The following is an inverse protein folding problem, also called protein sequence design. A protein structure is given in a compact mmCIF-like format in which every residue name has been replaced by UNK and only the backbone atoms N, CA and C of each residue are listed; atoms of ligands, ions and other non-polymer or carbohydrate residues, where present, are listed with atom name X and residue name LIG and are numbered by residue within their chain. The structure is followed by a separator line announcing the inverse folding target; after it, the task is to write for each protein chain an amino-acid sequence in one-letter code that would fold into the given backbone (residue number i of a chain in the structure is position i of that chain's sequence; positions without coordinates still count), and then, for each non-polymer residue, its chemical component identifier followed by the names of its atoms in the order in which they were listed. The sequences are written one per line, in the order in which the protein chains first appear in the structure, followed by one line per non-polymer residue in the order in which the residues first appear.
data_IF_991598989554
#
_entry.id   IF_991598989554
#
_cell.length_a   1.000
_cell.length_b   1.000
_cell.length_c   1.000
_cell.angle_alpha   90.00
_cell.angle_beta   90.00
_cell.angle_gamma   90.00
#
_symmetry.space_group_name_H-M   'P 1'
#
loop_
_entity.id
_entity.type
_entity.pdbx_description
1 polymer ?
#
# COMPACT_ATOMS: atom_id res chain seq x y z
N UNK A 1 15.12 8.51 -86.87
CA UNK A 1 15.25 9.02 -86.42
C UNK A 1 14.85 9.43 -85.27
N UNK A 2 14.33 8.07 -84.39
CA UNK A 2 13.49 8.10 -83.22
C UNK A 2 14.83 8.14 -81.98
N UNK A 3 14.34 9.62 -81.06
CA UNK A 3 14.97 9.79 -79.75
C UNK A 3 13.90 8.88 -78.38
N UNK A 4 14.92 7.90 -77.75
CA UNK A 4 13.96 7.47 -76.81
C UNK A 4 14.49 8.56 -75.35
N UNK A 5 13.52 9.05 -74.79
CA UNK A 5 13.41 9.28 -73.70
C UNK A 5 13.16 8.57 -72.29
N UNK A 6 14.60 8.69 -71.46
CA UNK A 6 14.57 7.87 -70.18
C UNK A 6 13.79 8.39 -69.70
N UNK A 7 12.74 8.39 -68.62
CA UNK A 7 12.22 8.76 -67.40
C UNK A 7 12.67 8.41 -66.09
N UNK A 8 13.74 8.92 -65.58
CA UNK A 8 13.92 8.66 -64.23
C UNK A 8 13.43 9.01 -63.37
N UNK A 9 12.66 8.03 -62.65
CA UNK A 9 12.03 7.62 -61.45
C UNK A 9 12.57 7.84 -60.04
N UNK A 10 12.55 8.80 -59.20
CA UNK A 10 13.69 9.46 -57.83
C UNK A 10 12.40 8.60 -57.18
N UNK A 11 12.82 7.33 -56.01
CA UNK A 11 11.71 6.71 -55.28
C UNK A 11 12.49 7.38 -53.96
N UNK A 12 11.61 8.47 -53.16
CA UNK A 12 11.86 8.96 -52.08
C UNK A 12 11.35 7.91 -51.13
N UNK A 13 12.16 7.36 -50.39
CA UNK A 13 12.14 6.44 -49.00
C UNK A 13 11.75 7.56 -47.98
N UNK A 14 10.75 7.42 -47.21
CA UNK A 14 10.49 7.69 -46.21
C UNK A 14 11.06 6.45 -45.03
N UNK A 15 12.53 7.22 -44.16
CA UNK A 15 12.76 6.84 -43.11
C UNK A 15 11.82 7.18 -41.62
N UNK A 16 11.03 6.17 -41.10
CA UNK A 16 10.27 6.33 -39.96
C UNK A 16 10.91 6.10 -39.47
N UNK A 17 11.89 7.42 -38.35
CA UNK A 17 11.87 7.27 -36.75
C UNK A 17 11.04 6.79 -35.71
N UNK A 18 11.27 5.13 -35.43
CA UNK A 18 10.78 5.23 -34.92
C UNK A 18 11.05 5.47 -33.14
N UNK A 19 10.63 6.10 -32.66
CA UNK A 19 11.24 7.34 -31.01
C UNK A 19 10.49 5.92 -30.13
N UNK A 20 11.16 5.05 -29.68
CA UNK A 20 11.19 3.99 -28.28
C UNK A 20 11.24 4.78 -27.37
N UNK A 21 10.28 5.56 -26.83
CA UNK A 21 9.78 6.52 -25.51
C UNK A 21 10.12 5.47 -24.65
N UNK A 22 11.22 6.05 -23.45
CA UNK A 22 12.17 5.01 -22.65
C UNK A 22 10.77 5.62 -21.59
N UNK A 23 9.95 4.87 -21.06
CA UNK A 23 8.90 4.33 -19.56
C UNK A 23 9.73 4.93 -18.54
N UNK A 24 9.89 5.78 -18.37
CA UNK A 24 10.71 6.22 -16.93
C UNK A 24 9.57 5.73 -15.76
N UNK A 25 10.57 5.14 -14.66
CA UNK A 25 10.11 4.70 -13.27
C UNK A 25 9.29 5.36 -12.66
N UNK A 26 8.23 5.54 -12.34
CA UNK A 26 7.20 6.33 -11.37
C UNK A 26 7.76 5.55 -10.50
N UNK A 27 8.10 7.17 -9.27
CA UNK A 27 7.84 6.69 -7.57
C UNK A 27 7.19 7.71 -7.57
N UNK A 28 6.60 7.31 -5.95
CA UNK A 28 5.63 8.09 -5.03
C UNK A 28 5.98 7.91 -3.73
N UNK A 29 5.99 8.35 -2.94
CA UNK A 29 5.84 8.24 -1.48
C UNK A 29 5.11 8.77 -0.13
N UNK A 30 4.69 8.11 0.60
CA UNK A 30 3.58 8.78 1.69
C UNK A 30 4.86 8.43 3.07
N UNK A 31 5.26 10.07 3.83
CA UNK A 31 5.92 9.41 4.96
C UNK A 31 5.20 10.73 5.88
N UNK A 32 4.43 9.50 7.05
CA UNK A 32 3.66 9.90 7.97
C UNK A 32 4.44 9.70 9.10
N UNK A 33 4.32 11.22 10.03
CA UNK A 33 4.74 11.15 11.54
C UNK A 33 3.42 10.40 12.11
N UNK A 34 3.70 9.52 13.26
CA UNK A 34 2.48 8.52 13.79
C UNK A 34 2.41 9.40 15.15
N UNK A 35 1.53 9.69 15.48
CA UNK A 35 0.60 10.30 16.83
C UNK A 35 0.26 8.91 17.76
N UNK A 36 0.41 9.05 18.77
CA UNK A 36 -0.89 8.15 20.21
C UNK A 36 -1.54 9.62 20.75
N UNK A 37 -2.57 9.91 20.87
CA UNK A 37 -3.36 11.30 21.17
C UNK A 37 -2.77 12.38 20.41
N UNK A 38 -2.08 13.03 21.51
CA UNK A 38 -1.11 14.11 20.44
C UNK A 38 0.48 14.35 20.95
N UNK A 39 0.80 12.83 21.36
CA UNK A 39 1.63 12.49 21.46
C UNK A 39 2.87 11.33 19.92
N UNK A 40 3.63 12.38 19.52
CA UNK A 40 4.47 11.43 18.62
C UNK A 40 5.06 10.58 19.36
N UNK A 41 4.85 9.09 18.13
CA UNK A 41 5.23 7.62 18.54
C UNK A 41 6.17 7.42 17.93
N UNK A 42 6.08 7.55 16.07
CA UNK A 42 7.22 7.08 15.33
C UNK A 42 6.70 7.84 13.68
N UNK A 43 6.96 7.09 12.94
CA UNK A 43 6.79 7.17 11.45
C UNK A 43 6.08 5.80 10.93
N UNK A 44 5.80 5.73 9.83
CA UNK A 44 5.52 5.03 9.20
C UNK A 44 5.49 5.55 7.72
N UNK A 45 6.49 4.69 6.75
CA UNK A 45 6.87 4.91 5.14
C UNK A 45 6.11 4.49 4.05
N UNK A 46 5.89 4.70 3.36
CA UNK A 46 5.52 3.60 2.16
C UNK A 46 6.47 4.64 0.77
N UNK A 47 7.24 3.62 0.17
CA UNK A 47 7.55 4.09 -1.01
C UNK A 47 7.23 2.96 -1.97
N UNK A 48 6.63 3.38 -3.10
CA UNK A 48 5.87 2.94 -4.11
C UNK A 48 6.69 2.78 -5.70
N UNK A 49 7.29 2.22 -6.23
CA UNK A 49 7.97 2.04 -7.66
C UNK A 49 7.32 1.18 -8.49
N UNK A 50 7.01 1.89 -9.71
CA UNK A 50 5.96 1.40 -10.65
C UNK A 50 6.98 1.28 -12.44
N UNK A 51 7.06 0.12 -12.84
CA UNK A 51 7.50 -0.04 -14.37
C UNK A 51 6.91 -1.01 -14.92
N UNK A 52 5.66 0.42 -16.11
CA UNK A 52 4.96 -0.65 -16.71
C UNK A 52 3.27 -1.07 -15.63
N UNK A 53 3.66 -2.06 -15.68
CA UNK A 53 2.27 -2.21 -15.14
C UNK A 53 2.52 -3.09 -13.79
N UNK A 54 3.53 -3.46 -13.32
CA UNK A 54 3.91 -3.81 -11.97
C UNK A 54 4.27 -2.71 -11.09
N UNK A 55 4.11 -3.12 -10.31
CA UNK A 55 4.37 -2.05 -8.92
C UNK A 55 4.92 -3.06 -7.40
N UNK A 56 5.92 -2.07 -7.07
CA UNK A 56 6.64 -2.74 -5.80
C UNK A 56 6.56 -1.72 -4.77
N UNK A 57 6.29 -1.69 -3.90
CA UNK A 57 5.67 -1.33 -2.42
C UNK A 57 6.44 -1.44 -1.57
N UNK A 58 7.68 -0.42 -0.82
CA UNK A 58 7.83 -0.89 0.55
C UNK A 58 7.16 -0.21 1.58
N UNK A 59 7.15 -0.83 2.71
CA UNK A 59 7.07 0.03 4.26
C UNK A 59 7.44 -0.42 4.74
N UNK A 60 7.41 0.79 6.00
CA UNK A 60 8.03 0.48 7.00
C UNK A 60 7.61 1.28 8.27
N UNK A 61 7.53 1.10 8.96
CA UNK A 61 7.15 1.17 10.37
C UNK A 61 7.79 1.01 11.55
N UNK A 62 7.92 1.80 12.69
CA UNK A 62 8.80 2.22 13.83
C UNK A 62 7.87 3.30 14.69
N UNK A 63 7.31 2.51 15.59
CA UNK A 63 6.84 2.86 16.79
C UNK A 63 7.16 2.90 18.05
N UNK A 64 7.14 3.87 18.96
CA UNK A 64 7.96 3.83 20.02
C UNK A 64 7.07 4.49 21.36
N UNK A 65 6.43 3.90 22.39
CA UNK A 65 5.71 4.19 23.20
C UNK A 65 6.61 4.56 24.30
N UNK A 66 6.54 5.89 25.04
CA UNK A 66 7.00 5.85 26.19
C UNK A 66 6.31 6.30 27.05
N UNK A 67 6.69 5.73 28.64
CA UNK A 67 5.88 6.19 29.98
C UNK A 67 7.28 6.28 30.86
N UNK A 68 7.45 7.88 31.28
CA UNK A 68 8.13 8.28 31.96
C UNK A 68 9.33 8.04 30.84
N UNK A 69 10.22 6.96 31.57
CA UNK A 69 11.78 6.80 30.39
C UNK A 69 11.80 5.84 30.81
N UNK A 70 10.31 4.74 30.25
CA UNK A 70 10.76 3.42 30.26
C UNK A 70 9.73 3.46 28.86
N UNK A 71 10.45 2.43 27.89
CA UNK A 71 9.83 1.83 26.66
C UNK A 71 8.14 1.42 27.04
N UNK A 72 6.99 1.41 26.94
CA UNK A 72 5.83 0.92 27.44
C UNK A 72 5.38 -0.18 26.26
N UNK A 73 5.90 0.47 25.34
CA UNK A 73 5.61 -0.47 23.89
C UNK A 73 6.50 -0.15 22.76
N UNK A 74 6.59 -1.22 22.19
CA UNK A 74 7.83 -0.98 20.69
C UNK A 74 6.85 -1.63 19.23
N UNK A 75 6.83 -1.39 18.42
CA UNK A 75 6.33 -1.62 17.41
C UNK A 75 7.02 -1.78 16.26
N UNK A 76 7.38 -2.45 15.18
CA UNK A 76 8.12 -2.50 14.11
C UNK A 76 7.58 -3.47 13.19
N UNK A 77 7.28 -3.07 11.88
CA UNK A 77 7.06 -3.40 10.90
C UNK A 77 7.56 -3.35 9.07
N UNK A 78 8.07 -4.23 8.46
CA UNK A 78 8.72 -3.98 7.50
C UNK A 78 7.83 -4.79 6.46
N UNK A 79 7.68 -4.20 5.46
CA UNK A 79 6.58 -5.21 4.31
C UNK A 79 7.21 -4.68 2.58
N UNK A 80 7.29 -5.58 2.14
CA UNK A 80 7.19 -5.32 0.34
C UNK A 80 6.28 -5.90 -0.33
N UNK A 81 5.58 -5.85 -1.18
CA UNK A 81 4.51 -6.06 -1.68
C UNK A 81 5.08 -5.85 -3.38
N UNK A 82 4.63 -6.53 -4.48
CA UNK A 82 4.47 -6.76 -5.47
C UNK A 82 3.32 -7.04 -6.17
N UNK A 83 2.99 -6.07 -7.40
CA UNK A 83 1.51 -6.07 -7.57
C UNK A 83 1.50 -5.99 -9.35
N UNK A 84 -0.01 -6.69 -9.99
CA UNK A 84 0.42 -6.74 -10.81
C UNK A 84 -1.31 -6.01 -11.44
N UNK A 85 -1.56 -4.93 -11.43
CA UNK A 85 -2.70 -4.00 -11.91
C UNK A 85 -3.63 -3.74 -10.15
N UNK A 86 -4.38 -3.74 -10.02
CA UNK A 86 -5.00 -3.72 -8.61
C UNK A 86 -4.96 -4.85 -7.90
N UNK A 87 -4.49 -5.91 -8.08
CA UNK A 87 -4.29 -7.53 -7.58
C UNK A 87 -2.93 -7.78 -6.79
N UNK A 88 -2.97 -8.18 -5.71
CA UNK A 88 -1.63 -8.29 -4.71
C UNK A 88 -0.81 -9.79 -5.67
N UNK A 89 0.67 -9.68 -5.77
CA UNK A 89 1.21 -10.89 -6.53
C UNK A 89 2.09 -11.40 -5.34
N UNK A 90 2.71 -10.62 -4.91
CA UNK A 90 3.00 -11.26 -3.54
C UNK A 90 3.31 -10.24 -2.84
N UNK A 91 3.42 -11.05 -1.23
CA UNK A 91 3.76 -9.83 -0.38
C UNK A 91 4.83 -10.66 1.00
N UNK A 92 6.04 -9.89 1.35
CA UNK A 92 6.27 -10.48 2.18
C UNK A 92 6.56 -9.82 3.11
N UNK A 93 6.32 -9.82 5.08
CA UNK A 93 5.91 -9.08 5.70
C UNK A 93 6.26 -9.68 6.99
N UNK A 94 7.29 -8.51 7.79
CA UNK A 94 7.78 -9.22 9.23
C UNK A 94 7.18 -8.31 10.04
N UNK A 95 6.74 -7.92 11.20
CA UNK A 95 6.28 -7.69 12.36
C UNK A 95 6.57 -8.16 13.79
N UNK A 96 7.04 -7.28 14.24
CA UNK A 96 7.37 -7.48 15.93
C UNK A 96 6.22 -6.12 16.78
N UNK A 97 5.12 -6.58 17.10
CA UNK A 97 4.60 -6.03 17.86
C UNK A 97 4.68 -6.10 19.60
N UNK A 98 5.69 -5.72 20.39
CA UNK A 98 5.80 -5.44 21.60
C UNK A 98 6.30 -6.69 21.91
N UNK A 99 7.60 -7.19 21.09
CA UNK A 99 7.89 -8.62 21.25
C UNK A 99 7.23 -9.84 20.74
N UNK A 100 5.67 -9.72 20.11
CA UNK A 100 5.06 -10.84 19.26
C UNK A 100 5.34 -10.70 17.82
N UNK A 101 6.58 -11.57 17.73
CA UNK A 101 6.71 -11.71 16.04
C UNK A 101 5.70 -12.30 15.59
N UNK A 102 5.49 -12.24 14.27
CA UNK A 102 4.91 -12.35 13.22
C UNK A 102 5.92 -12.34 11.86
N UNK A 103 5.42 -13.04 10.52
CA UNK A 103 6.18 -13.68 9.27
C UNK A 103 5.17 -13.50 8.26
N UNK A 104 4.44 -13.16 7.50
CA UNK A 104 3.60 -13.66 6.31
C UNK A 104 4.60 -13.15 5.12
N UNK A 105 4.48 -14.53 4.36
CA UNK A 105 4.67 -14.59 2.80
C UNK A 105 3.24 -14.99 1.89
N UNK A 106 3.62 -14.30 1.07
CA UNK A 106 2.50 -14.68 -0.05
C UNK A 106 2.67 -14.70 -1.43
N UNK A 107 2.37 -15.35 -2.71
CA UNK A 107 2.53 -15.63 -3.30
C UNK A 107 1.97 -16.48 -4.57
N UNK A 108 1.46 -15.45 -5.29
CA UNK A 108 0.58 -15.66 -6.48
C UNK A 108 0.76 -16.60 -7.75
N UNK A 109 0.30 -17.71 -7.97
CA UNK A 109 0.22 -18.41 -8.86
C UNK A 109 -0.88 -18.52 -9.96
N UNK A 110 -0.57 -17.57 -11.24
CA UNK A 110 -1.91 -17.83 -11.87
C UNK A 110 -2.90 -16.62 -11.44
N UNK A 111 -3.98 -17.29 -11.16
CA UNK A 111 -5.45 -16.29 -10.53
C UNK A 111 -5.52 -16.68 -8.98
N UNK A 112 -4.52 -17.41 -8.15
CA UNK A 112 -4.60 -17.79 -6.99
C UNK A 112 -3.60 -17.10 -6.25
N UNK A 113 -3.73 -16.90 -5.22
CA UNK A 113 -2.87 -15.95 -4.19
C UNK A 113 -2.81 -16.60 -2.95
N UNK A 114 -1.54 -17.57 -2.59
CA UNK A 114 -1.81 -18.57 -1.54
C UNK A 114 -0.87 -17.25 -0.19
N UNK A 115 -1.40 -17.82 0.68
CA UNK A 115 -0.97 -17.00 1.48
C UNK A 115 -0.19 -17.84 3.06
N UNK A 116 0.95 -17.78 3.05
CA UNK A 116 1.77 -18.35 4.44
C UNK A 116 1.81 -18.06 5.57
N UNK A 117 1.11 -17.24 6.22
CA UNK A 117 1.52 -16.92 7.75
C UNK A 117 2.08 -17.62 8.58
N UNK A 118 3.11 -17.05 9.62
CA UNK A 118 3.73 -17.66 10.49
C UNK A 118 3.88 -16.92 11.92
N UNK A 119 2.98 -16.93 12.92
CA UNK A 119 2.83 -16.36 13.83
C UNK A 119 3.70 -17.22 15.28
N UNK A 120 4.95 -16.55 15.15
CA UNK A 120 5.61 -16.95 16.62
C UNK A 120 5.06 -15.71 17.85
N UNK A 121 4.23 -16.53 18.76
CA UNK A 121 3.64 -15.92 20.16
C UNK A 121 4.77 -16.85 21.00
N UNK A 122 6.06 -16.53 21.58
CA UNK A 122 6.61 -17.10 22.47
C UNK A 122 6.67 -18.23 22.60
N UNK A 123 6.53 -19.26 21.69
CA UNK A 123 6.76 -20.86 21.55
C UNK A 123 7.32 -21.05 20.58
N UNK A 124 7.97 -22.17 20.55
CA UNK A 124 8.71 -22.71 19.10
C UNK A 124 8.23 -23.91 18.53
N UNK A 125 7.01 -23.32 18.12
CA UNK A 125 5.67 -23.82 16.68
C UNK A 125 5.25 -22.81 16.31
N UNK A 126 6.12 -22.11 15.36
CA UNK A 126 4.61 -21.41 14.51
C UNK A 126 4.13 -22.01 14.04
N UNK A 127 2.64 -21.53 14.44
CA UNK A 127 1.37 -22.20 13.26
C UNK A 127 1.95 -21.57 11.71
N UNK A 128 2.04 -22.19 10.83
CA UNK A 128 2.00 -21.84 9.24
C UNK A 128 0.09 -22.60 9.57
N UNK A 129 -0.23 -21.44 8.82
CA UNK A 129 -2.06 -21.15 8.29
C UNK A 129 -0.80 -21.57 6.35
N UNK A 130 -2.23 -22.12 5.22
CA UNK A 130 -2.02 -22.03 4.27
C UNK A 130 -3.29 -21.74 3.86
N UNK A 131 -3.81 -20.92 2.80
CA UNK A 131 -5.12 -20.14 2.78
C UNK A 131 -4.49 -20.10 1.62
N UNK A 132 -5.25 -20.80 0.77
CA UNK A 132 -5.61 -20.41 -0.98
C UNK A 132 -6.63 -19.28 -0.92
N UNK A 133 -6.45 -18.78 -1.95
CA UNK A 133 -7.40 -17.25 -2.33
C UNK A 133 -7.62 -17.41 -3.71
N UNK A 134 -8.69 -17.42 -3.97
CA UNK A 134 -8.85 -17.19 -5.67
C UNK A 134 -9.32 -15.81 -5.71
N UNK A 135 -8.67 -15.50 -6.82
CA UNK A 135 -9.22 -14.01 -7.45
C UNK A 135 -8.32 -13.19 -6.97
N UNK A 136 -8.84 -11.92 -7.23
CA UNK A 136 -7.72 -10.91 -7.17
C UNK A 136 -7.89 -10.23 -5.48
N UNK A 137 -6.97 -10.38 -4.94
CA UNK A 137 -6.86 -9.88 -3.27
C UNK A 137 -6.24 -8.43 -2.99
N UNK A 138 -6.64 -7.60 -2.69
CA UNK A 138 -5.76 -6.90 -2.23
C UNK A 138 -5.48 -6.64 -0.58
N UNK A 139 -4.38 -6.06 -0.04
CA UNK A 139 -3.82 -5.93 1.15
C UNK A 139 -5.18 -4.84 1.72
N UNK A 140 -4.45 -4.34 2.64
CA UNK A 140 -4.98 -3.10 3.76
C UNK A 140 -3.93 -1.93 3.06
N UNK A 141 -3.92 -1.75 1.54
CA UNK A 141 -3.49 -0.84 0.11
C UNK A 141 -3.78 0.45 0.57
N UNK A 142 -3.97 1.24 2.07
CA UNK A 142 -4.12 2.49 1.61
C UNK A 142 -3.99 3.77 0.44
N UNK A 143 -2.57 3.23 -0.17
CA UNK A 143 -2.39 4.16 -1.16
C UNK A 143 -2.76 3.78 -2.58
N UNK A 144 -3.67 2.50 -1.77
CA UNK A 144 -4.15 2.63 -3.96
C UNK A 144 -5.47 2.57 -3.67
N UNK A 145 -6.39 3.53 -4.15
CA UNK A 145 -7.50 4.20 -3.39
C UNK A 145 -8.73 3.02 -4.28
N UNK A 146 -8.60 2.19 -4.96
CA UNK A 146 -9.32 0.78 -5.58
C UNK A 146 -9.83 -0.11 -4.68
N UNK A 147 -8.70 -0.08 -3.18
CA UNK A 147 -8.74 -1.01 -2.34
C UNK A 147 -10.44 -0.14 -1.40
N UNK A 148 -10.94 0.87 -1.86
CA UNK A 148 -11.91 1.54 -1.35
C UNK A 148 -13.25 0.62 -1.64
N UNK A 149 -13.05 -0.07 -3.15
CA UNK A 149 -13.97 -1.07 -3.42
C UNK A 149 -14.22 -2.35 -2.92
N UNK A 150 -13.27 -2.78 -2.17
CA UNK A 150 -13.00 -4.21 -1.92
C UNK A 150 -14.18 -4.48 -0.73
N UNK A 151 -14.15 -5.64 -0.09
CA UNK A 151 -15.25 -6.54 0.63
C UNK A 151 -13.85 -7.33 1.62
N UNK A 152 -12.73 -7.66 0.88
CA UNK A 152 -12.10 -9.03 1.84
C UNK A 152 -10.81 -8.21 1.56
N UNK A 153 -9.29 -7.89 2.31
CA UNK A 153 -8.30 -7.14 2.45
C UNK A 153 -7.59 -8.60 3.44
N UNK A 154 -6.09 -8.39 2.60
CA UNK A 154 -5.45 -9.23 3.38
C UNK A 154 -4.45 -8.23 4.22
N UNK A 155 -4.39 -8.80 5.50
CA UNK A 155 -3.64 -8.27 6.65
C UNK A 155 -2.35 -8.71 6.28
N UNK A 156 -1.76 -7.60 6.29
CA UNK A 156 -0.12 -8.32 6.32
C UNK A 156 0.56 -8.14 7.44
N UNK A 157 0.19 -8.12 8.71
CA UNK A 157 0.68 -8.65 10.16
C UNK A 157 0.29 -9.87 10.58
N UNK A 158 -0.42 -10.53 10.01
CA UNK A 158 -1.34 -11.28 10.72
C UNK A 158 -1.66 -12.69 9.27
N UNK A 159 -1.46 -12.56 8.26
CA UNK A 159 -1.68 -13.17 7.07
C UNK A 159 -3.23 -13.36 6.91
N UNK A 160 -3.83 -12.99 8.01
CA UNK A 160 -5.70 -13.45 7.64
C UNK A 160 -6.40 -12.41 6.49
N UNK A 161 -7.24 -12.99 5.92
CA UNK A 161 -8.00 -11.94 5.32
C UNK A 161 -9.63 -12.21 5.87
N UNK A 162 -9.77 -10.27 6.12
CA UNK A 162 -10.38 -9.94 6.83
C UNK A 162 -11.84 -9.61 5.89
N UNK A 163 -12.91 -9.68 6.35
CA UNK A 163 -14.25 -9.07 5.86
C UNK A 163 -14.09 -7.62 6.04
N UNK A 164 -13.82 -6.72 4.98
CA UNK A 164 -14.28 -5.71 5.23
C UNK A 164 -15.60 -4.75 4.80
N UNK A 165 -15.67 -3.47 5.56
CA UNK A 165 -17.16 -2.83 5.03
C UNK A 165 -16.71 -1.12 4.89
N UNK A 166 -16.80 -0.67 3.65
CA UNK A 166 -16.06 0.60 3.45
C UNK A 166 -17.13 1.55 3.46
N UNK A 167 -17.42 2.51 3.96
CA UNK A 167 -18.81 3.50 3.74
C UNK A 167 -17.78 4.85 3.98
N UNK A 168 -18.39 5.87 2.77
CA UNK A 168 -17.90 6.92 2.58
C UNK A 168 -18.56 7.96 3.69
N UNK A 169 -17.87 8.58 4.24
CA UNK A 169 -18.69 9.58 5.31
C UNK A 169 -18.92 11.23 5.60
N UNK A 170 -18.61 11.33 3.80
CA UNK A 170 -18.50 13.01 3.27
C UNK A 170 -17.29 13.55 3.13
N UNK A 171 -17.29 14.72 3.16
CA UNK A 171 -15.87 15.56 2.52
C UNK A 171 -16.06 16.71 3.90
N UNK A 172 -14.53 16.64 4.31
CA UNK A 172 -14.23 17.74 5.43
C UNK A 172 -12.92 18.37 4.89
N UNK A 173 -12.28 19.55 5.98
CA UNK A 173 -11.40 19.73 5.73
C UNK A 173 -10.37 19.36 6.82
N UNK A 174 -9.14 18.61 6.31
CA UNK A 174 -8.01 18.45 7.29
C UNK A 174 -6.75 18.96 7.53
N UNK A 175 -6.38 19.17 7.96
CA UNK A 175 -4.74 20.19 7.76
C UNK A 175 -3.56 18.57 7.18
N UNK A 176 -3.14 19.01 5.67
CA UNK A 176 -1.92 18.29 5.58
C UNK A 176 -0.76 19.64 5.55
N UNK A 177 0.44 18.98 6.00
CA UNK A 177 1.63 20.34 5.63
C UNK A 177 0.56 21.67 6.21
N UNK A 178 0.42 21.85 7.25
CA UNK A 178 0.00 23.31 7.87
C UNK A 178 -1.18 24.00 6.87
N UNK A 179 -1.47 23.04 5.89
CA UNK A 179 -2.98 23.48 4.89
C UNK A 179 -3.78 22.98 5.15
N UNK A 180 -5.14 23.47 5.45
CA UNK A 180 -6.65 22.93 5.09
C UNK A 180 -6.39 22.35 3.72
N UNK A 181 -7.19 21.54 4.01
CA UNK A 181 -6.85 20.58 2.23
C UNK A 181 -8.04 19.58 2.50
N UNK A 182 -8.72 19.98 1.08
CA UNK A 182 -10.46 18.91 1.10
C UNK A 182 -10.32 17.63 0.98
N UNK A 183 -10.67 17.07 1.68
CA UNK A 183 -11.15 15.55 1.49
C UNK A 183 -12.11 14.67 1.83
N UNK A 184 -12.25 13.74 1.29
CA UNK A 184 -13.24 12.74 1.55
C UNK A 184 -13.18 11.97 2.72
N UNK A 185 -13.76 11.66 3.79
CA UNK A 185 -13.11 10.66 4.46
C UNK A 185 -13.77 9.27 4.56
N UNK A 186 -13.52 8.15 4.62
CA UNK A 186 -13.93 6.77 4.38
C UNK A 186 -13.92 6.28 5.81
N UNK A 187 -14.77 5.05 6.30
CA UNK A 187 -14.49 4.03 7.43
C UNK A 187 -14.02 2.79 6.74
N UNK A 188 -13.16 1.93 7.40
CA UNK A 188 -13.03 0.62 7.02
C UNK A 188 -13.45 -0.38 8.38
N UNK A 189 -14.18 -0.94 7.97
CA UNK A 189 -14.84 -1.84 9.77
C UNK A 189 -14.63 -3.43 9.28
N UNK A 190 -14.56 -3.94 10.51
CA UNK A 190 -14.36 -5.64 9.93
C UNK A 190 -13.12 -5.94 10.39
N UNK A 191 -12.07 -4.87 10.32
CA UNK A 191 -10.55 -5.31 10.98
C UNK A 191 -11.12 -5.29 12.69
N UNK A 192 -9.71 -5.14 13.64
CA UNK A 192 -9.87 -5.25 15.05
C UNK A 192 -10.07 -3.79 15.33
N UNK A 193 -9.75 -2.52 14.87
CA UNK A 193 -10.01 -1.40 15.00
C UNK A 193 -10.63 -0.81 13.63
N UNK A 194 -11.46 -0.10 13.59
CA UNK A 194 -12.54 0.37 12.70
C UNK A 194 -11.04 1.50 12.21
N UNK A 195 -10.99 1.67 11.12
CA UNK A 195 -9.83 2.47 10.23
C UNK A 195 -10.57 3.42 9.67
N UNK A 196 -9.88 5.30 9.51
CA UNK A 196 -10.37 5.99 8.98
C UNK A 196 -9.17 6.82 8.36
N UNK A 197 -9.90 6.89 6.68
CA UNK A 197 -8.87 7.39 6.08
C UNK A 197 -9.49 8.37 4.92
N UNK A 198 -8.18 9.54 4.80
CA UNK A 198 -8.82 10.52 3.96
C UNK A 198 -7.89 10.45 2.58
N UNK A 199 -8.89 10.59 1.70
CA UNK A 199 -8.35 10.64 0.19
C UNK A 199 -8.75 12.29 0.04
N UNK A 200 -7.74 13.08 -1.06
CA UNK A 200 -7.41 14.58 -1.62
C UNK A 200 -8.25 14.11 -2.88
N UNK A 201 -7.93 15.52 -3.57
CA UNK A 201 -8.12 15.51 -4.86
C UNK A 201 -7.29 14.13 -5.65
N UNK A 202 -7.52 14.00 -7.14
CA UNK A 202 -7.06 12.81 -7.65
C UNK A 202 -6.77 11.45 -6.39
N UNK A 203 -7.73 10.88 -5.63
CA UNK A 203 -7.70 9.72 -4.67
C UNK A 203 -6.31 9.96 -3.79
N UNK A 204 -5.87 11.01 -3.61
CA UNK A 204 -4.40 10.42 -2.89
C UNK A 204 -4.46 10.54 -1.65
N UNK A 205 -3.99 9.79 -1.20
CA UNK A 205 -4.17 9.40 0.88
C UNK A 205 -3.25 10.28 1.23
N UNK A 206 -4.56 11.08 2.45
CA UNK A 206 -3.83 12.61 3.00
C UNK A 206 -3.42 11.79 4.36
N UNK A 207 -4.20 10.89 5.15
CA UNK A 207 -4.14 10.88 6.60
C UNK A 207 -5.29 9.07 6.78
N UNK A 208 -4.32 8.87 8.13
CA UNK A 208 -5.36 7.61 8.39
C UNK A 208 -5.63 7.68 10.02
N UNK A 209 -6.36 7.90 10.25
CA UNK A 209 -6.63 7.56 12.13
C UNK A 209 -7.59 6.38 12.33
N UNK A 210 -7.13 5.93 13.46
CA UNK A 210 -8.15 4.67 14.07
C UNK A 210 -7.59 4.66 15.96
N UNK A 211 -9.01 3.95 15.81
CA UNK A 211 -9.16 4.62 17.89
C UNK A 211 -9.11 2.83 18.63
N UNK A 212 -8.38 3.03 19.29
CA UNK A 212 -7.52 1.81 19.79
C UNK A 212 -8.30 1.06 21.46
N UNK A 213 -8.19 0.22 21.33
CA UNK A 213 -8.73 -0.25 22.91
C UNK A 213 -8.23 1.26 24.10
N UNK A 214 -9.07 1.46 25.07
CA UNK A 214 -9.40 2.46 25.86
C UNK A 214 -9.20 3.76 25.35
N UNK A 215 -10.27 3.54 24.24
CA UNK A 215 -10.19 5.01 23.61
C UNK A 215 -9.37 5.87 22.59
N UNK A 216 -7.98 5.46 22.84
CA UNK A 216 -7.10 6.41 22.23
C UNK A 216 -7.26 6.19 21.13
N UNK A 217 -6.43 7.30 20.15
CA UNK A 217 -6.40 8.16 18.84
C UNK A 217 -5.04 7.53 18.50
N UNK A 218 -4.70 6.73 17.29
CA UNK A 218 -3.59 6.51 16.62
C UNK A 218 -4.19 6.88 15.30
N UNK A 219 -3.03 8.44 14.59
CA UNK A 219 -3.69 9.40 14.00
C UNK A 219 -1.76 9.28 13.07
N UNK A 220 -2.26 9.19 11.52
CA UNK A 220 -1.07 9.56 11.01
C UNK A 220 -0.96 10.79 10.14
N UNK A 221 0.14 11.80 10.08
CA UNK A 221 -0.07 12.95 9.84
C UNK A 221 1.06 12.90 8.27
N UNK A 222 1.02 13.52 7.26
CA UNK A 222 1.73 12.92 6.07
C UNK A 222 2.35 14.38 6.29
N UNK A 223 3.85 14.34 5.92
CA UNK A 223 4.95 15.07 6.24
C UNK A 223 5.46 15.54 5.18
#
# INVERSE_FOLDING_TARGET
MSRVTLKLHTAIGAAMLICAGTVAAQTQSWNFEVFLDDTPIGHHHYHLSQNGTERELKIEARFNVKFLFINAYRYTHDASERWRGNCLAALTARTDDNGAKSEVDTESQGAQLTAIASIAYMAPTATRARAPVDGCLMSFAYWNPDMLRQTRLLNAQTGKIENVTITALGEEKINVRGTPTPATRYRVSGAKHPIELWYGADRVWLALQSTLDGGRRLRYQLK
#
